data_IF_104914430868
#
_entry.id   IF_104914430868
#
_cell.length_a   1.000
_cell.length_b   1.000
_cell.length_c   1.000
_cell.angle_alpha   90.00
_cell.angle_beta   90.00
_cell.angle_gamma   90.00
#
_symmetry.space_group_name_H-M   'P 1'
#
loop_
_entity.id
_entity.type
_entity.pdbx_description
1 polymer ?
#
# COMPACT_ATOMS: atom_id res chain seq x y z
N UNK A 1 17.92 -14.59 7.66
CA UNK A 1 16.78 -13.89 7.93
C UNK A 1 16.80 -12.79 7.47
N UNK A 2 17.43 -11.69 7.60
CA UNK A 2 17.11 -10.49 7.26
C UNK A 2 16.56 -10.33 5.97
N UNK A 3 16.81 -11.18 5.19
CA UNK A 3 16.71 -10.45 3.75
C UNK A 3 15.33 -10.03 2.77
N UNK A 4 14.36 -11.01 3.81
CA UNK A 4 13.55 -11.07 3.46
C UNK A 4 12.67 -9.73 4.03
N UNK A 5 13.05 -8.97 4.65
CA UNK A 5 12.66 -7.95 5.05
C UNK A 5 13.69 -6.85 4.54
N UNK A 6 14.40 -7.01 3.70
CA UNK A 6 14.72 -6.11 2.80
C UNK A 6 13.93 -4.86 2.05
N UNK A 7 13.82 -3.52 2.19
CA UNK A 7 12.87 -2.57 1.75
C UNK A 7 13.00 -2.12 1.00
N UNK A 8 11.85 -2.05 -0.37
CA UNK A 8 11.92 -1.76 -1.77
C UNK A 8 11.68 -0.16 -1.39
N UNK A 9 12.44 0.22 -2.19
CA UNK A 9 12.11 2.66 -2.21
C UNK A 9 11.46 2.40 -3.74
N UNK A 10 10.26 3.13 -3.56
CA UNK A 10 9.41 3.75 -4.73
C UNK A 10 9.10 4.93 -4.35
N UNK A 11 9.51 5.81 -5.49
CA UNK A 11 9.25 7.52 -5.53
C UNK A 11 9.87 7.77 -4.55
N UNK A 12 10.77 7.47 -3.32
CA UNK A 12 11.51 7.71 -2.45
C UNK A 12 10.72 7.56 -0.83
N UNK A 13 9.92 6.30 -1.09
CA UNK A 13 9.37 6.16 0.05
C UNK A 13 9.73 4.39 0.23
N UNK A 14 9.63 4.53 1.87
CA UNK A 14 9.89 2.44 1.71
C UNK A 14 8.43 2.00 1.15
N UNK A 15 9.03 1.36 0.70
CA UNK A 15 7.67 -0.02 0.27
C UNK A 15 8.16 -1.52 0.45
N UNK A 16 7.13 -1.70 1.92
CA UNK A 16 7.49 -3.34 2.35
C UNK A 16 6.41 -3.75 1.82
N UNK A 17 6.95 -5.16 1.72
CA UNK A 17 6.17 -6.18 0.96
C UNK A 17 5.85 -7.72 2.41
N UNK A 18 4.80 -7.99 2.16
CA UNK A 18 4.33 -8.99 3.61
C UNK A 18 3.37 -9.90 2.86
N UNK A 19 3.51 -11.17 2.33
CA UNK A 19 2.65 -12.51 1.79
C UNK A 19 1.96 -11.26 0.60
N UNK A 20 0.26 -11.23 0.63
CA UNK A 20 0.16 -10.44 -0.28
C UNK A 20 -0.48 -9.34 -0.19
N UNK A 21 0.25 -8.62 0.69
CA UNK A 21 -0.13 -7.14 1.48
C UNK A 21 1.59 -6.59 0.80
N UNK A 22 1.28 -5.05 1.04
CA UNK A 22 2.36 -4.08 0.87
C UNK A 22 2.18 -3.24 1.27
N UNK A 23 3.01 -2.51 2.07
CA UNK A 23 2.58 -1.61 2.73
C UNK A 23 3.44 -0.15 2.30
N UNK A 24 2.72 0.96 2.07
CA UNK A 24 3.65 2.31 1.48
C UNK A 24 3.77 3.09 1.81
N UNK A 25 4.90 3.93 2.50
CA UNK A 25 5.11 5.09 3.53
C UNK A 25 5.90 4.57 4.33
N UNK A 26 5.54 5.45 5.23
CA UNK A 26 6.90 5.19 6.91
C UNK A 26 5.80 5.50 7.87
N UNK A 27 6.37 4.72 9.06
CA UNK A 27 5.25 4.69 10.53
C UNK A 27 5.70 5.77 11.07
N UNK A 28 6.46 6.70 10.54
CA UNK A 28 6.89 7.93 10.99
C UNK A 28 6.17 9.16 10.80
N UNK A 29 5.51 8.67 9.30
CA UNK A 29 4.56 9.39 8.89
C UNK A 29 2.87 9.49 9.81
N UNK A 30 2.01 10.83 9.25
CA UNK A 30 0.79 10.81 10.12
C UNK A 30 -0.54 9.58 9.13
N UNK A 31 0.12 9.06 7.56
CA UNK A 31 -0.41 8.27 7.23
C UNK A 31 0.31 7.65 6.34
N UNK A 32 -0.20 6.28 5.54
CA UNK A 32 0.53 5.50 5.43
C UNK A 32 -0.47 4.26 4.27
N UNK A 33 -0.06 3.94 3.09
CA UNK A 33 -0.98 3.34 2.08
C UNK A 33 -0.36 1.89 2.38
N UNK A 34 -1.61 0.89 2.57
CA UNK A 34 -1.42 -0.23 2.64
C UNK A 34 -2.46 -1.27 1.13
N UNK A 35 -1.85 -1.66 0.47
CA UNK A 35 -2.56 -2.11 -0.87
C UNK A 35 -2.31 -3.77 -0.70
N UNK A 36 -3.37 -4.81 -0.68
CA UNK A 36 -3.89 -6.07 -0.77
C UNK A 36 -4.31 -6.75 -2.08
N UNK A 37 -3.52 -7.38 -2.35
CA UNK A 37 -3.79 -8.38 -3.58
C UNK A 37 -4.70 -9.38 -2.89
N UNK A 38 -6.05 -8.83 -3.55
CA UNK A 38 -7.11 -9.82 -3.63
C UNK A 38 -7.41 -10.84 -4.41
N UNK A 39 -7.33 -10.71 -5.86
CA UNK A 39 -6.96 -11.68 -6.81
C UNK A 39 -6.02 -11.97 -7.82
N UNK A 40 -5.39 -12.99 -7.68
CA UNK A 40 -4.35 -13.23 -8.68
C UNK A 40 -5.08 -14.00 -10.16
N UNK A 41 -4.37 -13.46 -11.01
CA UNK A 41 -4.68 -14.45 -12.50
C UNK A 41 -3.33 -15.08 -13.18
N UNK A 42 -3.64 -16.18 -14.06
CA UNK A 42 -2.00 -16.70 -14.41
C UNK A 42 -2.00 -16.02 -15.71
N UNK A 43 -0.89 -15.53 -16.30
CA UNK A 43 -0.52 -14.71 -17.65
C UNK A 43 0.32 -16.04 -17.67
N UNK A 44 0.51 -16.63 -18.90
CA UNK A 44 1.84 -16.92 -19.64
C UNK A 44 2.81 -17.85 -18.12
N UNK A 45 1.82 -18.90 -17.36
CA UNK A 45 2.81 -19.22 -15.86
C UNK A 45 2.82 -18.41 -15.06
N UNK A 46 2.68 -16.84 -15.24
CA UNK A 46 2.82 -16.06 -13.95
C UNK A 46 1.46 -15.82 -13.56
N UNK A 47 1.75 -15.63 -12.00
CA UNK A 47 0.70 -15.13 -11.10
C UNK A 47 0.75 -13.49 -11.14
N UNK A 48 -0.02 -13.04 -11.74
CA UNK A 48 -0.35 -11.39 -11.66
C UNK A 48 -1.57 -11.39 -11.01
N UNK A 49 -1.33 -9.80 -10.09
CA UNK A 49 -2.01 -9.38 -9.14
C UNK A 49 -3.66 -8.86 -10.23
N UNK A 50 -4.46 -9.56 -10.21
CA UNK A 50 -5.59 -8.69 -11.27
C UNK A 50 -6.30 -7.89 -10.42
N UNK A 51 -6.58 -8.02 -9.15
CA UNK A 51 -7.47 -7.13 -8.36
C UNK A 51 -6.75 -6.37 -6.95
N UNK A 52 -6.68 -5.23 -6.04
CA UNK A 52 -6.25 -4.66 -5.47
C UNK A 52 -6.53 -3.68 -4.65
N UNK A 53 -6.67 -4.14 -3.60
CA UNK A 53 -7.20 -3.20 -2.99
C UNK A 53 -6.57 -1.85 -1.91
N UNK A 54 -6.75 -1.04 -2.39
CA UNK A 54 -6.08 0.19 -2.00
C UNK A 54 -6.43 1.65 -0.63
N UNK A 55 -5.68 1.44 0.37
CA UNK A 55 -6.49 1.68 1.41
C UNK A 55 -5.02 2.90 2.37
N UNK A 56 -5.76 3.91 2.50
CA UNK A 56 -5.03 5.29 2.93
C UNK A 56 -5.30 4.96 4.22
N UNK A 57 -4.49 4.98 5.35
CA UNK A 57 -4.79 4.83 6.70
C UNK A 57 -3.58 5.47 7.44
N UNK A 58 -4.64 6.11 8.81
CA UNK A 58 -3.65 6.49 9.76
C UNK A 58 -2.63 6.15 10.65
N UNK A 59 -1.42 6.19 10.91
CA UNK A 59 -0.42 5.37 11.48
C UNK A 59 -0.96 6.13 13.07
N UNK A 60 -1.90 6.71 13.13
CA UNK A 60 -1.74 7.15 14.65
C UNK A 60 -2.46 6.18 15.25
N UNK A 61 -1.71 5.52 16.58
CA UNK A 61 -2.06 4.53 17.63
C UNK A 61 -2.83 4.22 18.32
N UNK A 62 -3.86 5.58 18.70
CA UNK A 62 -5.13 6.06 19.15
C UNK A 62 -6.29 6.14 18.21
N UNK A 63 -5.82 6.14 17.10
CA UNK A 63 -6.95 6.08 15.90
C UNK A 63 -7.77 4.85 16.28
N UNK A 64 -9.09 4.17 15.72
CA UNK A 64 -10.17 3.25 15.98
C UNK A 64 -10.14 2.57 15.09
N UNK A 65 -9.74 1.23 14.93
CA UNK A 65 -9.70 0.62 13.49
C UNK A 65 -10.49 1.02 12.50
N UNK A 66 -11.66 1.48 12.56
CA UNK A 66 -12.68 1.82 11.83
C UNK A 66 -11.79 3.16 11.62
N UNK A 67 -11.41 3.97 12.18
CA UNK A 67 -11.28 5.15 11.99
C UNK A 67 -9.62 5.91 11.09
N UNK A 68 -9.08 4.38 11.09
CA UNK A 68 -7.48 4.68 10.04
C UNK A 68 -8.09 4.49 8.89
N UNK A 69 -8.58 4.04 8.38
CA UNK A 69 -9.00 4.18 6.85
C UNK A 69 -9.53 5.45 6.62
N UNK A 70 -9.07 5.89 6.02
CA UNK A 70 -8.82 7.60 5.55
C UNK A 70 -9.84 7.46 4.03
N UNK A 71 -9.11 6.38 2.87
CA UNK A 71 -9.82 6.16 1.73
C UNK A 71 -9.73 4.86 1.49
N UNK A 72 -10.61 4.06 0.65
CA UNK A 72 -10.71 2.65 0.38
C UNK A 72 -10.73 2.64 -1.49
N UNK A 73 -10.38 1.86 -1.99
CA UNK A 73 -10.53 1.95 -3.41
C UNK A 73 -9.93 0.61 -3.55
N UNK A 74 -10.28 0.15 -5.08
CA UNK A 74 -9.89 -1.02 -5.27
C UNK A 74 -9.35 -0.98 -7.16
N UNK A 75 -8.15 -1.49 -7.68
CA UNK A 75 -7.84 -1.34 -8.54
C UNK A 75 -7.34 -2.78 -9.71
N UNK A 76 -7.60 -2.62 -11.25
CA UNK A 76 -7.05 -3.72 -11.57
C UNK A 76 -5.38 -3.83 -11.87
N UNK A 77 -5.06 -4.02 -11.14
CA UNK A 77 -2.89 -4.74 -11.06
C UNK A 77 -2.54 -3.60 -10.23
N UNK A 78 -1.20 -4.23 -10.21
CA UNK A 78 -0.29 -3.57 -8.86
C UNK A 78 -0.27 -2.19 -9.39
N UNK A 79 0.49 -2.44 -10.55
CA UNK A 79 1.30 -0.62 -10.16
C UNK A 79 0.07 0.04 -10.60
N UNK A 80 -0.69 0.23 -10.92
CA UNK A 80 -2.22 0.95 -10.78
C UNK A 80 -2.48 1.18 -9.53
N UNK A 81 -2.68 0.52 -8.75
CA UNK A 81 -2.98 0.22 -7.35
C UNK A 81 -1.95 1.49 -6.68
N UNK A 82 -0.51 1.27 -6.70
CA UNK A 82 0.54 1.73 -6.61
C UNK A 82 0.75 3.14 -6.52
N UNK A 83 0.16 3.50 -8.22
CA UNK A 83 -0.09 5.15 -8.41
C UNK A 83 -0.95 5.61 -7.84
N UNK A 84 -2.08 5.04 -7.33
CA UNK A 84 -3.33 5.58 -6.75
C UNK A 84 -2.59 5.40 -5.24
N UNK A 85 -2.04 5.37 -4.95
CA UNK A 85 -1.72 5.01 -3.39
C UNK A 85 -0.50 6.25 -2.86
N UNK A 86 0.37 6.18 -3.94
CA UNK A 86 1.65 7.21 -3.95
C UNK A 86 0.78 8.41 -3.95
N UNK A 87 0.03 8.81 -5.19
CA UNK A 87 -0.97 10.18 -5.25
C UNK A 87 -1.44 10.28 -3.62
N UNK A 88 -2.42 9.63 -3.55
CA UNK A 88 -3.18 9.68 -2.40
C UNK A 88 -2.49 10.00 -0.82
N UNK A 89 -0.98 9.43 -1.10
CA UNK A 89 -0.13 9.75 -0.05
C UNK A 89 0.44 11.41 0.21
N UNK A 90 1.08 11.30 -0.82
CA UNK A 90 1.55 12.57 -1.31
C UNK A 90 0.79 13.60 -0.77
N UNK A 91 -0.53 13.75 -1.14
CA UNK A 91 -1.84 14.39 -1.00
C UNK A 91 -2.09 14.65 0.77
N UNK A 92 -2.02 13.53 0.95
CA UNK A 92 -2.49 13.75 2.89
C UNK A 92 -0.91 14.57 3.49
N UNK A 93 -0.45 14.03 3.06
CA UNK A 93 1.11 14.49 3.83
C UNK A 93 1.25 15.51 3.49
N UNK A 94 0.80 16.28 1.80
CA UNK A 94 1.35 17.61 1.88
C UNK A 94 0.08 18.39 2.48
N UNK A 95 -0.95 18.02 2.83
CA UNK A 95 -2.16 18.46 3.03
C UNK A 95 -2.55 18.93 4.38
N UNK A 96 -0.93 19.30 5.06
CA UNK A 96 -1.23 19.33 6.73
C UNK A 96 -1.04 20.27 7.09
#
# INVERSE_FOLDING_TARGET
MAEENAVLMYKGRPLLRKDNQLYYGSMADSHIVMLQVLETKKVNDLDVASRVSVQLLLTDPAARSRDRIVKKTEKDGLYTALDVGCVWLDRALAGK
#
